data_IF_909926145848
#
_entry.id   IF_909926145848
#
_cell.length_a   1.000
_cell.length_b   1.000
_cell.length_c   1.000
_cell.angle_alpha   90.00
_cell.angle_beta   90.00
_cell.angle_gamma   90.00
#
_symmetry.space_group_name_H-M   'P 1'
#
loop_
_entity.id
_entity.type
_entity.pdbx_description
1 polymer ?
#
# COMPACT_ATOMS: atom_id res chain seq x y z
N UNK A 1 31.50 5.62 13.64
CA UNK A 1 30.34 5.29 12.77
C UNK A 1 30.69 6.81 12.47
N UNK A 2 31.14 7.41 11.08
CA UNK A 2 31.61 8.55 10.60
C UNK A 2 30.34 9.76 10.98
N UNK A 3 30.57 10.86 11.19
CA UNK A 3 29.33 11.89 11.49
C UNK A 3 28.30 12.09 10.21
N UNK A 4 29.19 12.01 8.76
CA UNK A 4 28.00 11.36 7.78
C UNK A 4 27.05 10.24 7.62
N UNK A 5 27.62 9.17 8.51
CA UNK A 5 26.53 8.29 8.23
C UNK A 5 25.89 8.37 9.12
N UNK A 6 26.02 9.00 10.52
CA UNK A 6 24.85 9.47 11.44
C UNK A 6 24.01 10.35 10.95
N UNK A 7 24.15 11.44 10.01
CA UNK A 7 23.54 12.59 9.44
C UNK A 7 22.48 11.50 8.04
N UNK A 8 22.84 11.14 7.55
CA UNK A 8 22.35 9.72 6.49
C UNK A 8 21.39 9.14 7.23
N UNK A 9 21.40 8.43 8.38
CA UNK A 9 20.88 7.68 9.02
C UNK A 9 19.69 8.92 10.05
N UNK A 10 19.62 9.74 10.51
CA UNK A 10 18.89 11.00 10.32
C UNK A 10 17.99 11.67 9.48
N UNK A 11 18.26 11.85 8.36
CA UNK A 11 17.79 12.41 7.21
C UNK A 11 17.06 10.85 6.57
N UNK A 12 17.09 10.21 6.35
CA UNK A 12 16.42 8.68 6.31
C UNK A 12 15.00 8.28 7.12
N UNK A 13 15.65 8.33 8.44
CA UNK A 13 14.89 8.57 9.55
C UNK A 13 13.09 9.61 9.34
N UNK A 14 13.68 10.63 9.23
CA UNK A 14 12.79 11.77 9.16
C UNK A 14 11.82 11.84 8.19
N UNK A 15 12.70 11.42 6.40
CA UNK A 15 11.89 11.64 5.41
C UNK A 15 11.23 10.30 5.46
N UNK A 16 11.50 9.15 6.05
CA UNK A 16 10.70 7.79 6.34
C UNK A 16 9.36 8.24 7.39
N UNK A 17 9.65 8.51 8.59
CA UNK A 17 8.55 9.35 9.05
C UNK A 17 7.24 10.01 8.34
N UNK A 18 7.89 10.88 7.97
CA UNK A 18 7.19 12.32 7.39
C UNK A 18 6.14 11.23 5.65
N UNK A 19 7.31 10.49 5.13
CA UNK A 19 6.59 10.19 3.85
C UNK A 19 5.62 9.02 4.31
N UNK A 20 5.92 7.89 5.20
CA UNK A 20 4.89 6.46 5.29
C UNK A 20 3.53 6.99 5.35
N UNK A 21 2.78 7.66 6.23
CA UNK A 21 1.52 8.24 6.65
C UNK A 21 1.32 8.81 5.59
N UNK A 22 1.59 9.15 4.50
CA UNK A 22 0.99 10.00 3.03
C UNK A 22 0.90 8.98 2.13
N UNK A 23 2.16 7.95 2.22
CA UNK A 23 2.22 7.03 1.43
C UNK A 23 1.20 5.84 1.71
N UNK A 24 1.23 5.57 2.64
CA UNK A 24 -0.41 4.69 3.82
C UNK A 24 -1.78 5.46 2.79
N UNK A 25 -2.04 6.72 3.36
CA UNK A 25 -3.07 7.54 2.72
C UNK A 25 -3.64 7.47 1.60
N UNK A 26 -3.09 7.40 0.49
CA UNK A 26 -2.98 7.79 -0.60
C UNK A 26 -3.09 6.22 -1.24
N UNK A 27 -2.55 5.07 -0.70
CA UNK A 27 -2.78 3.99 -1.11
C UNK A 27 -4.37 3.01 -0.22
N UNK A 28 -4.50 3.96 0.79
CA UNK A 28 -5.47 3.22 1.09
C UNK A 28 -6.74 4.10 0.24
N UNK A 29 -6.62 4.96 -0.03
CA UNK A 29 -7.68 5.81 -1.01
C UNK A 29 -8.03 5.87 -2.05
N UNK A 30 -6.96 5.26 -3.31
CA UNK A 30 -6.84 4.46 -4.32
C UNK A 30 -7.45 2.97 -3.87
N UNK A 31 -7.16 2.41 -3.01
CA UNK A 31 -7.60 1.09 -3.01
C UNK A 31 -9.15 1.07 -2.58
N UNK A 32 -9.57 1.95 -1.86
CA UNK A 32 -11.00 2.08 -1.72
C UNK A 32 -11.88 2.26 -2.99
N UNK A 33 -11.08 3.61 -3.82
CA UNK A 33 -11.89 3.76 -5.14
C UNK A 33 -11.84 2.66 -6.35
N UNK A 34 -10.45 1.78 -6.10
CA UNK A 34 -10.50 0.76 -7.03
C UNK A 34 -11.50 -0.39 -6.81
N UNK A 35 -11.92 -0.82 -5.52
CA UNK A 35 -12.62 -1.59 -5.07
C UNK A 35 -14.38 -1.38 -5.48
N UNK A 36 -14.69 0.01 -5.01
CA UNK A 36 -15.49 1.13 -5.58
C UNK A 36 -16.09 0.45 -7.01
N UNK A 37 -15.11 0.82 -8.15
CA UNK A 37 -15.34 0.49 -9.51
C UNK A 37 -15.06 -0.99 -9.80
N UNK A 38 -14.46 -2.06 -8.86
CA UNK A 38 -14.80 -3.00 -9.26
C UNK A 38 -16.39 -3.86 -8.90
N UNK A 39 -16.88 -3.32 -7.84
CA UNK A 39 -17.71 -3.55 -7.54
C UNK A 39 -19.31 -3.15 -8.79
N UNK A 40 -18.75 -1.75 -9.02
CA UNK A 40 -19.89 -1.40 -10.14
C UNK A 40 -19.51 -2.18 -11.23
N UNK A 41 -19.00 -2.49 -11.76
CA UNK A 41 -18.42 -3.67 -12.75
C UNK A 41 -19.12 -4.60 -12.66
N UNK A 42 -18.64 -5.41 -10.94
CA UNK A 42 -19.28 -6.43 -11.05
C UNK A 42 -20.49 -6.59 -11.13
N UNK A 43 -21.29 -5.76 -10.55
CA UNK A 43 -23.03 -5.51 -11.06
C UNK A 43 -23.50 -5.22 -12.34
N UNK A 44 -22.32 -4.42 -13.27
CA UNK A 44 -23.23 -4.34 -14.50
C UNK A 44 -22.68 -5.35 -15.53
N UNK A 45 -21.68 -6.16 -15.12
CA UNK A 45 -21.19 -7.56 -15.91
C UNK A 45 -22.64 -8.34 -16.24
N UNK A 46 -22.82 -8.82 -17.16
CA UNK A 46 -23.76 -9.17 -18.30
C UNK A 46 -23.35 -10.84 -18.36
N UNK A 47 -22.45 -11.31 -18.47
CA UNK A 47 -22.18 -12.74 -18.94
C UNK A 47 -20.98 -12.95 -17.31
N UNK A 48 -21.01 -14.58 -17.09
CA UNK A 48 -20.07 -15.38 -16.31
C UNK A 48 -19.43 -15.31 -16.47
N UNK A 49 -18.47 -14.95 -17.51
CA UNK A 49 -17.00 -14.59 -17.58
C UNK A 49 -16.84 -13.56 -17.71
N UNK A 50 -17.33 -12.85 -17.72
CA UNK A 50 -16.77 -11.41 -17.34
C UNK A 50 -17.26 -11.12 -15.47
N UNK A 51 -18.19 -11.33 -15.20
CA UNK A 51 -17.71 -11.82 -13.56
C UNK A 51 -16.47 -12.47 -13.13
N UNK A 52 -16.10 -13.18 -13.48
CA UNK A 52 -15.39 -14.12 -13.20
C UNK A 52 -13.47 -13.28 -13.25
N UNK A 53 -13.36 -12.44 -14.76
CA UNK A 53 -12.26 -11.49 -14.66
C UNK A 53 -12.64 -10.50 -13.86
N UNK A 54 -13.43 -9.81 -13.15
CA UNK A 54 -13.42 -9.14 -12.48
C UNK A 54 -13.38 -9.79 -11.16
N UNK A 55 -13.85 -10.83 -10.95
CA UNK A 55 -13.25 -11.41 -9.44
C UNK A 55 -11.86 -11.63 -9.33
N UNK A 56 -11.19 -11.32 -10.30
CA UNK A 56 -9.89 -11.98 -10.32
C UNK A 56 -9.27 -10.65 -10.00
N UNK A 57 -9.65 -9.69 -10.77
CA UNK A 57 -8.91 -8.08 -10.78
C UNK A 57 -8.99 -7.83 -8.54
N UNK A 58 -10.55 -8.55 -8.36
CA UNK A 58 -10.63 -8.00 -7.23
C UNK A 58 -10.08 -8.56 -5.86
N UNK A 59 -9.69 -9.87 -6.17
CA UNK A 59 -8.74 -10.57 -5.80
C UNK A 59 -7.39 -9.82 -5.65
N UNK A 60 -6.54 -9.46 -6.66
CA UNK A 60 -5.52 -8.44 -6.74
C UNK A 60 -5.56 -7.50 -5.62
N UNK A 61 -6.48 -6.66 -6.17
CA UNK A 61 -6.91 -5.37 -5.28
C UNK A 61 -6.59 -5.92 -4.02
N UNK A 62 -6.82 -6.92 -3.28
CA UNK A 62 -7.11 -7.15 -2.04
C UNK A 62 -5.67 -7.43 -1.63
N UNK A 63 -4.94 -8.48 -2.18
CA UNK A 63 -3.48 -9.04 -2.14
C UNK A 63 -3.01 -7.66 -2.15
N UNK A 64 -2.96 -6.50 -2.76
CA UNK A 64 -2.27 -5.38 -3.46
C UNK A 64 -2.49 -4.27 -1.90
N UNK A 65 -3.81 -4.06 -1.36
CA UNK A 65 -3.82 -3.44 -0.35
C UNK A 65 -3.45 -4.55 0.85
N UNK A 66 -3.07 -5.40 1.13
CA UNK A 66 -2.85 -6.27 2.50
C UNK A 66 -1.43 -6.26 2.60
N UNK A 67 -0.60 -6.04 1.11
CA UNK A 67 0.54 -5.65 0.84
C UNK A 67 1.55 -4.38 1.79
N UNK A 68 0.34 -3.56 1.05
CA UNK A 68 0.65 -2.09 1.30
C UNK A 68 0.85 -1.95 3.16
N UNK A 69 -0.15 -2.70 3.66
CA UNK A 69 -0.24 -2.67 5.19
C UNK A 69 0.53 -3.11 5.51
N UNK A 70 1.09 -4.38 5.67
CA UNK A 70 2.76 -5.20 5.71
C UNK A 70 3.78 -4.93 5.46
N UNK A 71 3.95 -3.97 4.49
CA UNK A 71 4.95 -3.41 4.40
C UNK A 71 5.23 -2.26 4.62
N UNK A 72 4.17 -1.31 5.27
CA UNK A 72 4.23 -0.33 5.79
C UNK A 72 4.33 -0.83 7.26
N UNK A 73 4.20 -1.90 7.97
CA UNK A 73 4.19 -2.19 9.58
C UNK A 73 6.03 -3.18 9.72
N UNK A 74 6.74 -3.15 8.37
CA UNK A 74 7.92 -3.96 8.16
C UNK A 74 8.78 -2.78 8.03
N UNK A 75 8.63 -2.07 7.13
CA UNK A 75 9.19 -0.49 7.43
C UNK A 75 9.57 0.06 8.76
N UNK A 76 8.61 0.35 9.56
CA UNK A 76 8.57 1.08 10.54
C UNK A 76 8.84 0.15 11.77
N UNK A 77 9.30 -1.29 11.38
CA UNK A 77 9.60 -2.28 12.35
C UNK A 77 11.50 -2.01 12.13
N UNK A 78 11.81 -1.90 11.09
CA UNK A 78 12.66 -1.57 10.93
C UNK A 78 13.48 -0.39 10.78
N UNK A 79 13.12 0.74 11.00
CA UNK A 79 13.20 1.76 11.47
C UNK A 79 13.68 2.01 12.98
N UNK A 80 12.55 1.48 13.60
CA UNK A 80 11.84 1.79 15.44
C UNK A 80 13.35 0.62 15.54
N UNK A 81 14.08 -0.14 15.01
CA UNK A 81 15.08 -1.36 15.56
C UNK A 81 16.46 -1.08 14.94
N UNK A 82 16.58 -0.36 13.56
CA UNK A 82 17.70 -0.03 13.31
C UNK A 82 18.44 1.18 13.26
N UNK A 83 17.59 2.42 13.71
CA UNK A 83 18.18 4.14 13.64
C UNK A 83 17.58 4.24 15.02
#
# INVERSE_FOLDING_TARGET
MSGILKDITKFVSNFMDVSAPYVLCFGLIVGVIAIGLIGIKLISAKNGNERAIVLENFKWSVIGLLLLGLFTSIVYFLIATFF
#
